data_IF_774232429241
#
_entry.id   IF_774232429241
#
_cell.length_a   1.000
_cell.length_b   1.000
_cell.length_c   1.000
_cell.angle_alpha   90.00
_cell.angle_beta   90.00
_cell.angle_gamma   90.00
#
_symmetry.space_group_name_H-M   'P 1'
#
loop_
_entity.id
_entity.type
_entity.pdbx_description
1 polymer ?
#
# COMPACT_ATOMS: atom_id res chain seq x y z
N UNK A 1 40.97 -9.85 16.94
CA UNK A 1 40.00 -9.58 17.32
C UNK A 1 39.54 -8.33 17.01
N UNK A 2 39.35 -8.32 15.91
CA UNK A 2 38.14 -6.98 14.97
C UNK A 2 37.38 -8.03 14.08
N UNK A 3 36.26 -7.37 14.10
CA UNK A 3 34.97 -7.78 12.96
C UNK A 3 33.97 -8.29 13.85
N UNK A 4 33.73 -7.57 15.00
CA UNK A 4 32.36 -8.05 15.88
C UNK A 4 31.13 -6.90 15.29
N UNK A 5 32.16 -5.71 15.57
CA UNK A 5 31.45 -4.37 15.71
C UNK A 5 30.69 -3.84 13.78
N UNK A 6 31.21 -3.68 12.90
CA UNK A 6 31.20 -3.73 11.99
C UNK A 6 29.87 -4.62 11.12
N UNK A 7 29.59 -5.95 11.53
CA UNK A 7 28.78 -6.94 11.10
C UNK A 7 27.60 -6.42 12.25
N UNK A 8 27.35 -6.00 13.50
CA UNK A 8 26.33 -5.25 14.12
C UNK A 8 25.60 -3.60 13.33
N UNK A 9 26.72 -3.01 13.04
CA UNK A 9 25.74 -1.94 12.63
C UNK A 9 25.33 -1.98 10.71
N UNK A 10 25.94 -2.71 10.23
CA UNK A 10 24.88 -2.97 8.90
C UNK A 10 24.01 -3.86 8.92
N UNK A 11 23.58 -4.37 10.50
CA UNK A 11 22.34 -5.49 10.64
C UNK A 11 21.35 -4.32 11.27
N UNK A 12 21.54 -3.37 11.85
CA UNK A 12 20.51 -1.97 12.23
C UNK A 12 19.94 -1.35 11.31
N UNK A 13 20.19 -1.58 9.87
CA UNK A 13 20.09 -0.47 9.14
C UNK A 13 19.94 -0.85 7.45
N UNK A 14 17.90 -0.90 7.61
CA UNK A 14 16.98 -1.23 6.63
C UNK A 14 16.83 -2.91 6.63
N UNK A 15 16.62 -3.91 7.00
CA UNK A 15 15.42 -4.68 6.66
C UNK A 15 13.73 -4.43 7.13
N UNK A 16 13.26 -3.19 5.92
CA UNK A 16 12.06 -3.31 6.15
C UNK A 16 11.76 -4.46 5.03
N UNK A 17 11.00 -5.73 5.33
CA UNK A 17 10.32 -6.39 4.58
C UNK A 17 8.92 -6.17 5.00
N UNK A 18 8.35 -5.35 4.15
CA UNK A 18 6.77 -5.59 4.07
C UNK A 18 6.15 -7.05 4.66
N UNK A 19 5.52 -6.67 5.71
CA UNK A 19 5.17 -8.20 6.02
C UNK A 19 4.15 -8.85 5.13
N UNK A 20 4.06 -9.69 3.99
CA UNK A 20 3.04 -10.00 3.55
C UNK A 20 2.25 -11.24 3.96
N UNK A 21 0.76 -11.17 4.04
CA UNK A 21 -0.03 -12.09 4.90
C UNK A 21 -0.96 -12.21 3.38
N UNK A 22 -2.09 -13.74 3.92
CA UNK A 22 -3.15 -14.11 2.86
C UNK A 22 -4.22 -13.61 3.82
N UNK A 23 -5.53 -12.53 3.67
CA UNK A 23 -6.51 -12.04 4.42
C UNK A 23 -7.56 -12.90 3.52
N UNK A 24 -8.55 -13.52 4.31
CA UNK A 24 -10.03 -13.03 3.77
C UNK A 24 -10.20 -11.31 3.09
N UNK A 25 -11.18 -12.04 1.70
CA UNK A 25 -11.87 -10.68 0.82
C UNK A 25 -12.49 -9.95 2.08
N UNK A 26 -13.41 -10.78 2.67
CA UNK A 26 -14.32 -9.84 3.01
C UNK A 26 -13.83 -9.38 4.43
N UNK A 27 -12.51 -9.56 5.09
CA UNK A 27 -12.03 -8.71 6.24
C UNK A 27 -11.06 -7.58 5.65
N UNK A 28 -10.87 -6.95 4.19
CA UNK A 28 -10.07 -6.34 3.94
C UNK A 28 -10.14 -4.65 4.22
N UNK A 29 -11.73 -4.68 4.46
CA UNK A 29 -12.34 -3.04 4.96
C UNK A 29 -12.03 -3.33 6.47
N UNK A 30 -11.54 -3.94 7.13
CA UNK A 30 -11.51 -4.07 8.24
C UNK A 30 -9.94 -4.00 8.50
N UNK A 31 -8.92 -3.46 7.24
CA UNK A 31 -7.61 -3.37 7.91
C UNK A 31 -7.21 -1.69 7.67
N UNK A 32 -6.06 -1.58 8.38
CA UNK A 32 -5.44 -0.15 8.33
C UNK A 32 -4.76 -0.47 6.87
N UNK A 33 -5.78 0.20 5.80
CA UNK A 33 -5.51 -0.08 4.57
C UNK A 33 -5.21 1.92 3.91
N UNK A 34 -4.29 1.55 3.25
CA UNK A 34 -3.55 2.91 2.29
C UNK A 34 -5.25 3.56 2.26
N UNK A 35 -4.47 5.01 1.41
CA UNK A 35 -5.75 5.93 1.01
C UNK A 35 -6.27 5.23 -0.17
N UNK A 36 -7.74 4.76 -0.52
CA UNK A 36 -8.44 4.64 -1.79
C UNK A 36 -8.36 2.83 -1.70
N UNK A 37 -7.66 2.22 -1.27
CA UNK A 37 -7.65 0.61 -1.23
C UNK A 37 -8.74 0.27 -1.79
N UNK A 38 -9.78 0.32 -1.33
CA UNK A 38 -11.56 -0.13 -1.47
C UNK A 38 -11.32 0.11 -3.15
N UNK A 39 -11.75 1.78 -3.10
CA UNK A 39 -12.56 2.01 -4.28
C UNK A 39 -11.46 1.46 -5.26
N UNK A 40 -10.11 1.61 -5.15
CA UNK A 40 -9.37 0.93 -6.32
C UNK A 40 -9.56 -0.52 -6.40
N UNK A 41 -9.93 -1.36 -5.57
CA UNK A 41 -9.76 -2.97 -5.28
C UNK A 41 -10.83 -3.19 -6.64
N UNK A 42 -12.67 -2.26 -5.92
CA UNK A 42 -13.54 -2.06 -6.43
C UNK A 42 -13.27 -1.72 -7.93
N UNK A 43 -12.81 -1.01 -8.79
CA UNK A 43 -12.65 -0.67 -9.97
C UNK A 43 -12.08 -1.80 -10.85
N UNK A 44 -10.74 -2.71 -10.19
CA UNK A 44 -10.16 -3.57 -11.00
C UNK A 44 -10.93 -5.06 -10.74
N UNK A 45 -12.30 -4.74 -9.99
CA UNK A 45 -13.30 -5.91 -10.12
C UNK A 45 -13.89 -5.57 -11.10
N UNK A 46 -14.35 -4.52 -11.65
CA UNK A 46 -15.33 -4.29 -12.38
C UNK A 46 -14.89 -4.67 -13.82
N UNK A 47 -15.40 -5.40 -14.56
CA UNK A 47 -15.14 -5.86 -15.66
C UNK A 47 -14.97 -4.92 -16.77
N UNK A 48 -15.73 -4.03 -17.10
CA UNK A 48 -15.70 -2.87 -17.52
C UNK A 48 -15.11 -1.47 -17.00
N UNK A 49 -14.09 -1.33 -16.08
CA UNK A 49 -13.34 -0.27 -15.67
C UNK A 49 -11.99 -0.74 -15.90
N UNK A 50 -11.15 0.37 -16.32
CA UNK A 50 -9.48 0.24 -16.78
C UNK A 50 -8.53 0.80 -15.87
N UNK A 51 -9.32 2.27 -15.49
CA UNK A 51 -8.51 3.39 -15.08
C UNK A 51 -8.92 3.98 -13.81
N UNK A 52 -8.38 4.12 -12.96
CA UNK A 52 -8.38 5.31 -11.50
C UNK A 52 -7.27 6.41 -11.57
N UNK A 53 -7.74 7.34 -11.76
CA UNK A 53 -6.89 8.67 -12.11
C UNK A 53 -7.26 9.71 -10.80
N UNK A 54 -6.48 10.48 -10.48
CA UNK A 54 -6.45 11.31 -9.29
C UNK A 54 -6.29 12.58 -10.40
N UNK A 55 -7.47 13.36 -10.62
CA UNK A 55 -7.31 14.84 -11.59
C UNK A 55 -6.36 15.82 -10.96
N UNK A 56 -6.86 16.02 -9.61
CA UNK A 56 -5.58 17.56 -9.00
C UNK A 56 -6.19 17.33 -7.21
N UNK A 57 -5.22 17.89 -6.68
CA UNK A 57 -5.30 18.24 -4.92
C UNK A 57 -6.49 19.37 -4.98
N UNK A 58 -7.24 18.94 -3.93
CA UNK A 58 -7.92 20.19 -3.44
C UNK A 58 -7.91 20.11 -1.88
N UNK A 59 -8.05 21.68 -1.39
CA UNK A 59 -7.92 21.61 0.15
C UNK A 59 -7.95 20.52 0.95
N UNK A 60 -9.44 19.74 0.74
CA UNK A 60 -9.72 18.66 1.90
C UNK A 60 -9.17 17.32 0.89
N UNK A 61 -8.45 16.90 0.17
CA UNK A 61 -7.87 16.06 -0.19
C UNK A 61 -7.22 15.57 -1.86
N UNK A 62 -7.30 14.28 -2.55
CA UNK A 62 -7.67 13.90 -4.02
C UNK A 62 -8.99 13.75 -4.83
N UNK A 63 -9.08 15.15 -5.75
CA UNK A 63 -10.29 14.59 -6.94
C UNK A 63 -10.16 13.45 -7.39
N UNK A 64 -10.90 12.47 -7.76
CA UNK A 64 -10.94 10.92 -8.07
C UNK A 64 -11.76 10.52 -9.26
N UNK A 65 -11.47 10.17 -10.40
CA UNK A 65 -12.52 9.59 -11.34
C UNK A 65 -11.78 8.49 -11.52
N UNK A 66 -13.00 7.28 -12.02
CA UNK A 66 -13.07 5.84 -12.69
C UNK A 66 -13.71 5.97 -14.19
N UNK A 67 -12.51 5.30 -14.83
CA UNK A 67 -13.19 5.19 -16.07
C UNK A 67 -13.65 3.71 -16.16
#
# INVERSE_FOLDING_TARGET
MENVTANSIYKSQLFRFEEVSWVQKDQIPNLDLAYDMLPLMEMMEAPDKSEFFYRHRTEDGWEKEIF
#
